data_IF_658545685039
#
_entry.id   IF_658545685039
#
_cell.length_a   1.000
_cell.length_b   1.000
_cell.length_c   1.000
_cell.angle_alpha   90.00
_cell.angle_beta   90.00
_cell.angle_gamma   90.00
#
_symmetry.space_group_name_H-M   'P 1'
#
loop_
_entity.id
_entity.type
_entity.pdbx_description
1 polymer ?
#
# COMPACT_ATOMS: atom_id res chain seq x y z
N UNK A 1 4.69 19.31 -15.11
CA UNK A 1 4.08 20.49 -15.08
C UNK A 1 4.88 21.65 -14.38
N UNK A 2 4.66 22.91 -14.26
CA UNK A 2 5.44 24.26 -13.74
C UNK A 2 5.24 23.91 -12.09
N UNK A 3 6.27 23.51 -11.02
CA UNK A 3 5.97 23.38 -10.10
C UNK A 3 6.67 24.67 -9.25
N UNK A 4 5.76 25.55 -8.45
CA UNK A 4 5.13 26.43 -8.24
C UNK A 4 5.91 26.03 -6.96
N UNK A 5 6.45 25.01 -6.13
CA UNK A 5 7.07 24.59 -4.77
C UNK A 5 8.70 25.18 -4.53
N UNK A 6 9.07 25.22 -3.18
CA UNK A 6 10.60 25.40 -2.80
C UNK A 6 11.21 23.95 -3.22
N UNK A 7 10.64 23.48 -2.32
CA UNK A 7 11.36 21.69 -2.18
C UNK A 7 10.63 21.20 -2.70
N UNK A 8 10.48 19.77 -2.57
CA UNK A 8 9.82 18.87 -2.32
C UNK A 8 10.96 17.30 -1.74
N UNK A 9 10.24 17.17 -0.73
CA UNK A 9 10.70 16.21 0.72
C UNK A 9 9.73 14.88 0.69
N UNK A 10 9.88 13.21 -0.13
CA UNK A 10 9.22 12.38 0.08
C UNK A 10 9.57 11.33 -0.55
N UNK A 11 8.91 10.07 -0.70
CA UNK A 11 9.24 8.93 -1.13
C UNK A 11 8.18 8.82 -2.75
N UNK A 12 8.90 8.17 -3.63
CA UNK A 12 7.83 7.95 -5.13
C UNK A 12 7.01 6.85 -4.45
N UNK A 13 6.05 7.03 -4.73
CA UNK A 13 4.73 6.32 -4.34
C UNK A 13 5.03 5.04 -4.99
N UNK A 14 5.19 5.36 -6.26
CA UNK A 14 5.30 4.07 -7.20
C UNK A 14 6.28 3.13 -7.12
N UNK A 15 7.50 3.23 -6.15
CA UNK A 15 8.57 2.38 -5.41
C UNK A 15 7.76 1.56 -4.21
N UNK A 16 6.58 2.02 -3.78
CA UNK A 16 6.04 1.34 -2.67
C UNK A 16 5.29 0.28 -3.43
N UNK A 17 4.19 0.89 -4.27
CA UNK A 17 3.61 -0.28 -5.24
C UNK A 17 4.69 -1.49 -5.66
N UNK A 18 6.10 -1.16 -6.18
CA UNK A 18 6.87 -2.08 -6.74
C UNK A 18 6.81 -3.05 -5.34
N UNK A 19 7.38 -2.62 -4.46
CA UNK A 19 7.95 -3.23 -3.24
C UNK A 19 6.54 -3.97 -2.78
N UNK A 20 5.73 -3.78 -2.63
CA UNK A 20 4.60 -4.77 -2.19
C UNK A 20 4.15 -5.56 -3.11
N UNK A 21 3.97 -5.41 -4.84
CA UNK A 21 3.93 -6.27 -5.54
C UNK A 21 4.32 -7.28 -5.46
N UNK A 22 6.37 -6.64 -5.68
CA UNK A 22 7.37 -7.95 -6.05
C UNK A 22 7.30 -8.85 -4.43
N UNK A 23 7.13 -8.29 -3.13
CA UNK A 23 6.69 -8.94 -2.25
C UNK A 23 5.24 -10.44 -2.56
N UNK A 24 4.35 -9.59 -3.02
CA UNK A 24 3.01 -10.93 -3.44
C UNK A 24 3.58 -11.70 -4.36
N UNK A 25 4.48 -11.32 -5.06
CA UNK A 25 4.63 -12.17 -6.29
C UNK A 25 5.89 -13.49 -5.70
N UNK A 26 6.98 -13.12 -5.27
CA UNK A 26 7.81 -13.63 -4.90
C UNK A 26 7.83 -14.05 -3.29
N UNK A 27 7.84 -13.87 -2.40
CA UNK A 27 7.80 -13.67 -0.98
C UNK A 27 6.51 -14.61 -0.51
N UNK A 28 5.10 -14.47 -0.68
CA UNK A 28 3.93 -14.48 -0.34
C UNK A 28 3.48 -16.04 -0.42
N UNK A 29 3.96 -16.53 -1.63
CA UNK A 29 3.70 -18.43 -1.60
C UNK A 29 2.93 -18.34 -2.40
N UNK A 30 2.00 -17.45 -3.39
CA UNK A 30 0.79 -17.69 -4.02
C UNK A 30 1.80 -17.72 -5.30
N UNK A 31 0.47 -18.52 -6.30
CA UNK A 31 1.18 -18.97 -7.63
C UNK A 31 0.60 -18.19 -8.58
N UNK A 32 1.23 -17.99 -9.66
CA UNK A 32 0.92 -17.27 -11.22
C UNK A 32 -0.93 -18.00 -11.15
N UNK A 33 -1.83 -16.65 -11.65
CA UNK A 33 -3.78 -17.08 -11.45
C UNK A 33 -3.84 -17.23 -10.80
N UNK A 34 -3.49 -17.28 -9.36
CA UNK A 34 -4.52 -17.45 -8.03
C UNK A 34 -5.06 -15.87 -8.10
N UNK A 35 -6.41 -16.05 -7.69
CA UNK A 35 -7.57 -15.34 -7.71
C UNK A 35 -7.34 -14.05 -6.38
N UNK A 36 -6.61 -13.15 -6.89
CA UNK A 36 -6.44 -11.54 -5.57
C UNK A 36 -7.19 -10.33 -6.34
N UNK A 37 -7.88 -9.06 -4.97
CA UNK A 37 -8.26 -8.22 -5.08
C UNK A 37 -7.59 -7.14 -4.72
N UNK A 38 -7.90 -5.95 -5.14
CA UNK A 38 -7.21 -5.07 -5.04
C UNK A 38 -8.03 -3.83 -4.54
N UNK A 39 -7.53 -3.32 -3.47
CA UNK A 39 -8.29 -1.89 -2.89
C UNK A 39 -7.17 -0.28 -2.78
N UNK A 40 -8.04 0.01 -3.34
CA UNK A 40 -8.02 1.16 -3.41
C UNK A 40 -7.29 2.09 -2.89
N UNK A 41 -6.65 3.37 -2.74
CA UNK A 41 -7.25 4.50 -2.61
C UNK A 41 -8.12 5.58 -3.08
N UNK A 42 -8.11 7.23 -2.39
CA UNK A 42 -9.46 7.62 -4.14
C UNK A 42 -8.82 8.14 -5.17
N UNK A 43 -9.23 7.38 -6.03
CA UNK A 43 -8.98 7.47 -7.42
C UNK A 43 -8.33 8.95 -7.95
N UNK A 44 -7.16 9.05 -8.68
CA UNK A 44 -6.33 10.48 -9.23
C UNK A 44 -5.22 10.85 -7.77
N UNK A 45 -5.71 10.21 -6.95
CA UNK A 45 -4.52 10.46 -6.14
C UNK A 45 -3.20 10.01 -6.19
N UNK A 46 -1.91 10.87 -5.75
CA UNK A 46 -1.09 10.63 -6.38
C UNK A 46 -0.39 9.17 -5.34
N UNK A 47 -0.68 8.46 -4.62
CA UNK A 47 -1.28 7.60 -4.18
C UNK A 47 -1.08 6.32 -4.64
N UNK A 48 -2.53 6.37 -4.98
CA UNK A 48 -3.62 5.63 -5.44
C UNK A 48 -2.49 5.22 -6.77
N UNK A 49 -2.50 6.61 -7.77
CA UNK A 49 -1.77 6.51 -8.81
C UNK A 49 -0.43 5.88 -9.16
N UNK A 50 0.38 6.20 -7.94
CA UNK A 50 1.61 5.66 -7.99
C UNK A 50 2.26 4.35 -7.83
N UNK A 51 1.00 3.63 -6.90
CA UNK A 51 1.19 2.37 -6.11
C UNK A 51 0.49 1.27 -7.65
N UNK A 52 -0.34 1.70 -7.88
CA UNK A 52 -0.92 0.93 -9.03
C UNK A 52 -0.39 1.03 -10.26
N UNK A 53 0.30 2.15 -10.04
CA UNK A 53 1.67 1.81 -11.69
C UNK A 53 2.87 1.31 -11.08
N UNK A 54 2.86 1.03 -9.93
CA UNK A 54 4.05 -0.25 -9.02
C UNK A 54 3.87 -1.46 -9.44
N UNK A 55 2.55 -1.51 -8.99
CA UNK A 55 1.83 -3.11 -9.65
C UNK A 55 1.99 -3.43 -10.92
N UNK A 56 1.53 -2.35 -11.80
CA UNK A 56 1.49 -2.89 -13.21
C UNK A 56 3.37 -2.68 -14.01
N UNK A 57 4.19 -1.96 -13.23
CA UNK A 57 5.64 -2.30 -13.42
C UNK A 57 6.56 -3.37 -13.49
N UNK A 58 5.92 -4.04 -11.78
CA UNK A 58 6.06 -5.45 -11.62
C UNK A 58 5.57 -6.54 -11.97
N UNK A 59 4.29 -6.01 -13.24
CA UNK A 59 3.81 -7.11 -13.66
C UNK A 59 2.69 -8.15 -12.56
N UNK A 60 2.41 -7.20 -11.74
CA UNK A 60 1.53 -8.13 -10.48
C UNK A 60 -0.18 -8.34 -11.30
N UNK A 61 -0.31 -7.42 -12.35
CA UNK A 61 -1.75 -7.49 -12.81
C UNK A 61 -1.88 -8.51 -13.52
N UNK A 62 -0.62 -8.66 -14.43
CA UNK A 62 -0.50 -10.26 -14.88
C UNK A 62 0.20 -11.25 -15.03
N UNK A 63 0.44 -11.46 -12.98
CA UNK A 63 0.58 -12.28 -12.41
C UNK A 63 -0.18 -12.91 -11.71
N UNK A 64 -1.09 -12.22 -11.58
CA UNK A 64 -2.24 -12.84 -10.82
C UNK A 64 -3.65 -12.79 -11.43
N UNK A 65 -4.90 -13.28 -11.23
CA UNK A 65 -6.15 -13.16 -11.89
C UNK A 65 -7.01 -12.19 -10.53
N UNK A 66 -6.63 -10.83 -10.89
CA UNK A 66 -7.34 -9.73 -10.48
C UNK A 66 -8.97 -9.59 -10.67
N UNK A 67 -9.67 -10.69 -9.81
CA UNK A 67 -11.12 -10.95 -9.96
C UNK A 67 -11.95 -9.66 -9.47
N UNK A 68 -11.24 -8.47 -8.75
CA UNK A 68 -11.78 -7.14 -8.37
C UNK A 68 -10.93 -6.58 -7.64
N UNK A 69 -11.13 -4.64 -8.09
CA UNK A 69 -10.62 -3.89 -7.72
C UNK A 69 -11.18 -2.68 -7.76
N UNK A 70 -11.24 -1.96 -6.38
CA UNK A 70 -12.06 -1.00 -6.05
C UNK A 70 -11.60 -0.04 -4.79
N UNK A 71 -11.72 1.43 -4.86
CA UNK A 71 -11.68 2.27 -3.84
C UNK A 71 -12.06 2.28 -2.36
N UNK A 72 -11.39 2.21 -1.47
CA UNK A 72 -12.25 2.64 -0.46
C UNK A 72 -11.65 3.60 0.30
N UNK A 73 -11.38 4.50 -0.40
CA UNK A 73 -10.57 6.27 0.16
C UNK A 73 -9.56 6.17 1.02
N UNK A 74 -8.97 5.05 1.87
CA UNK A 74 -7.99 5.22 2.65
C UNK A 74 -8.37 5.00 4.31
N UNK A 75 -9.75 4.27 3.74
CA UNK A 75 -10.77 4.05 4.46
C UNK A 75 -10.94 2.82 5.40
N UNK A 76 -10.48 2.56 6.71
CA UNK A 76 -10.28 0.76 7.16
C UNK A 76 -11.88 0.06 7.08
N UNK A 77 -13.19 1.16 7.25
CA UNK A 77 -14.72 0.62 7.33
C UNK A 77 -15.43 0.29 6.30
N UNK A 78 -14.63 0.85 5.10
CA UNK A 78 -15.15 0.73 3.93
C UNK A 78 -14.30 -0.16 2.68
N UNK A 79 -13.18 -0.46 3.37
CA UNK A 79 -12.37 -1.88 3.19
C UNK A 79 -12.73 -2.68 3.60
N UNK A 80 -13.28 -2.73 4.94
CA UNK A 80 -13.40 -4.12 5.81
C UNK A 80 -14.91 -4.34 4.92
N UNK A 81 -15.57 -3.76 4.61
CA UNK A 81 -17.25 -3.69 3.64
C UNK A 81 -16.88 -4.41 2.32
N UNK A 82 -15.89 -4.05 1.56
CA UNK A 82 -15.43 -4.31 0.64
C UNK A 82 -15.07 -5.84 0.39
N UNK A 83 -14.09 -6.23 1.57
CA UNK A 83 -13.35 -7.47 1.50
C UNK A 83 -14.78 -8.58 2.04
N UNK A 84 -15.78 -8.53 3.11
CA UNK A 84 -16.81 -8.86 3.19
C UNK A 84 -17.73 -9.81 2.42
N UNK A 85 -18.05 -8.12 1.13
CA UNK A 85 -18.73 -9.03 -0.18
C UNK A 85 -17.53 -9.91 -1.05
N UNK A 86 -16.41 -9.55 -1.21
CA UNK A 86 -15.15 -9.90 -1.86
C UNK A 86 -15.08 -11.92 -1.56
N UNK A 87 -15.28 -12.21 0.00
CA UNK A 87 -14.81 -13.14 0.67
C UNK A 87 -16.39 -14.07 0.41
N UNK A 88 -17.76 -13.31 0.60
CA UNK A 88 -18.66 -14.05 -0.02
C UNK A 88 -18.99 -14.73 -1.52
N UNK A 89 -18.49 -13.66 -2.70
CA UNK A 89 -18.44 -13.51 -3.65
C UNK A 89 -17.50 -14.72 -4.34
N UNK A 90 -16.41 -14.74 -4.17
CA UNK A 90 -15.46 -15.48 -4.71
C UNK A 90 -14.83 -16.41 -3.50
N UNK A 91 -15.63 -16.75 -2.34
CA UNK A 91 -15.49 -17.97 -1.23
C UNK A 91 -13.83 -18.20 -1.51
N UNK A 92 -13.55 -19.64 -1.28
CA UNK A 92 -12.21 -20.56 -1.26
C UNK A 92 -11.30 -19.59 -2.30
N UNK A 93 -11.81 -19.52 -3.56
CA UNK A 93 -11.01 -18.89 -4.60
C UNK A 93 -10.50 -17.43 -4.52
N UNK A 94 -10.72 -17.07 -3.50
CA UNK A 94 -9.74 -15.59 -2.77
C UNK A 94 -8.90 -16.06 -2.20
N UNK A 95 -7.64 -15.61 -2.47
CA UNK A 95 -5.92 -15.92 -2.41
C UNK A 95 -5.83 -14.70 -1.06
N UNK A 96 -6.09 -13.81 -1.83
CA UNK A 96 -4.91 -12.52 -1.51
C UNK A 96 -6.16 -10.86 -1.49
N UNK A 97 -5.76 -10.26 -0.58
CA UNK A 97 -6.59 -8.52 -0.52
C UNK A 97 -4.76 -7.89 -0.36
N UNK A 98 -4.78 -6.93 -1.77
CA UNK A 98 -3.75 -6.08 -1.82
C UNK A 98 -4.31 -4.70 -1.84
N UNK A 99 -3.43 -4.15 -0.26
CA UNK A 99 -4.32 -2.87 -0.24
C UNK A 99 -3.22 -1.39 -0.15
N UNK A 100 -3.85 -0.74 -1.02
CA UNK A 100 -2.56 0.28 -1.49
C UNK A 100 -2.31 1.03 0.00
N UNK A 101 -2.89 0.52 1.32
CA UNK A 101 -2.45 1.11 2.41
C UNK A 101 -3.00 0.10 4.00
N UNK A 102 -1.98 0.36 4.97
CA UNK A 102 -2.66 -0.30 5.81
C UNK A 102 -3.77 -0.20 6.78
N UNK A 103 -4.01 0.69 6.66
CA UNK A 103 -5.58 1.04 7.79
C UNK A 103 -6.84 0.53 6.61
N UNK A 104 -7.01 0.26 5.07
CA UNK A 104 -7.47 -0.52 4.35
C UNK A 104 -7.27 -2.16 4.85
N UNK A 105 -6.10 -2.20 4.63
CA UNK A 105 -5.78 -3.67 5.15
C UNK A 105 -6.14 -3.93 6.39
N UNK A 106 -6.04 -3.36 7.19
CA UNK A 106 -6.41 -3.90 8.42
C UNK A 106 -8.17 -3.97 8.40
N UNK A 107 -8.43 -2.99 7.44
CA UNK A 107 -9.55 -3.17 7.57
C UNK A 107 -10.25 -4.78 7.03
N UNK A 108 -9.54 -4.96 5.73
CA UNK A 108 -9.73 -6.27 4.88
C UNK A 108 -9.21 -7.58 5.95
N UNK A 109 -8.60 -7.39 6.80
CA UNK A 109 -7.89 -8.17 7.74
C UNK A 109 -9.47 -8.88 8.96
N UNK A 110 -9.84 -7.63 9.02
CA UNK A 110 -10.65 -7.82 10.57
C UNK A 110 -11.91 -8.78 9.76
N UNK A 111 -12.26 -8.48 8.50
CA UNK A 111 -12.96 -8.91 7.40
C UNK A 111 -12.88 -10.48 7.56
N UNK A 112 -11.83 -10.65 6.91
CA UNK A 112 -11.04 -12.27 6.55
C UNK A 112 -11.41 -13.37 7.68
N UNK A 113 -10.68 -12.17 9.34
CA UNK A 113 -10.73 -13.13 10.60
C UNK A 113 -12.07 -12.99 11.14
N UNK A 114 -13.30 -12.48 10.57
CA UNK A 114 -14.52 -12.32 11.43
C UNK A 114 -15.20 -13.64 10.29
N UNK A 115 -14.96 -13.92 9.07
CA UNK A 115 -15.29 -14.92 8.28
C UNK A 115 -14.85 -16.31 8.28
N UNK A 116 -13.70 -16.03 9.45
CA UNK A 116 -13.20 -17.74 9.96
C UNK A 116 -12.08 -17.89 8.35
N UNK A 117 -10.92 -16.70 7.28
CA UNK A 117 -10.43 -16.96 6.32
C UNK A 117 -9.15 -16.38 6.25
N UNK A 118 -8.53 -16.69 7.43
CA UNK A 118 -7.14 -16.67 8.11
C UNK A 118 -6.10 -17.32 6.71
N UNK A 119 -6.81 -17.85 6.26
CA UNK A 119 -5.71 -18.05 4.56
C UNK A 119 -5.84 -17.02 3.91
N UNK A 120 -6.44 -16.06 3.74
CA UNK A 120 -6.44 -15.16 3.05
C UNK A 120 -5.07 -14.04 3.21
N UNK A 121 -4.47 -13.96 2.46
CA UNK A 121 -2.98 -13.11 2.59
C UNK A 121 -3.23 -11.72 2.26
N UNK A 122 -3.09 -10.73 3.36
CA UNK A 122 -3.60 -9.15 3.25
C UNK A 122 -1.81 -8.74 3.43
N UNK A 123 -1.68 -7.86 2.77
CA UNK A 123 -0.48 -6.63 2.43
C UNK A 123 -0.99 -5.09 2.31
N UNK A 124 -0.48 -4.25 2.44
CA UNK A 124 -0.42 -2.91 2.37
C UNK A 124 1.10 -1.91 2.62
N UNK A 125 0.69 -0.65 2.94
CA UNK A 125 1.97 0.10 2.93
C UNK A 125 1.34 1.31 3.92
N UNK A 126 2.60 1.54 4.68
CA UNK A 126 2.40 2.65 5.54
C UNK A 126 3.26 2.61 6.69
N UNK A 127 3.39 1.27 7.25
CA UNK A 127 4.06 0.90 8.41
C UNK A 127 3.11 1.49 9.46
N UNK A 128 2.05 0.87 9.27
CA UNK A 128 1.82 1.44 10.63
C UNK A 128 1.43 0.40 11.94
N UNK A 129 1.35 0.73 13.18
CA UNK A 129 2.00 0.01 14.79
C UNK A 129 1.41 -1.22 14.25
N UNK A 130 0.01 -1.01 14.08
CA UNK A 130 -1.21 -2.57 14.34
C UNK A 130 -0.90 -2.94 13.23
N UNK A 131 -0.62 -2.72 11.99
CA UNK A 131 -0.12 -3.74 10.87
C UNK A 131 1.05 -4.35 10.93
N UNK A 132 1.91 -3.03 11.49
CA UNK A 132 3.61 -3.81 12.10
C UNK A 132 3.45 -5.16 12.98
N UNK A 133 2.49 -4.97 13.75
CA UNK A 133 2.06 -5.91 15.39
C UNK A 133 1.66 -7.28 14.58
N UNK A 134 0.25 -6.85 13.46
CA UNK A 134 0.37 -8.30 12.64
C UNK A 134 0.87 -8.76 12.26
N UNK A 135 1.77 -8.42 11.03
CA UNK A 135 2.76 -9.07 10.85
C UNK A 135 3.97 -9.63 11.46
N UNK A 136 4.20 -9.02 12.70
CA UNK A 136 4.92 -10.45 13.55
C UNK A 136 4.14 -11.25 14.28
N UNK A 137 3.03 -11.26 14.11
CA UNK A 137 1.92 -11.97 14.87
C UNK A 137 1.53 -13.16 13.55
N UNK A 138 2.18 -12.79 12.48
CA UNK A 138 2.13 -13.57 11.16
C UNK A 138 0.14 -14.01 10.42
N UNK A 139 -0.91 -12.73 10.93
CA UNK A 139 -1.72 -12.77 10.69
C UNK A 139 -1.80 -11.83 9.55
N UNK A 140 -1.14 -11.22 9.45
CA UNK A 140 -0.62 -9.78 8.27
C UNK A 140 0.62 -10.10 7.55
N UNK A 141 0.54 -10.67 5.74
CA UNK A 141 1.46 -10.61 4.93
C UNK A 141 2.98 -9.99 4.99
N UNK A 142 2.83 -8.50 4.95
CA UNK A 142 3.50 -7.46 4.65
C UNK A 142 3.07 -6.09 4.65
N UNK A 143 3.96 -5.12 5.57
CA UNK A 143 3.43 -4.06 5.20
C UNK A 143 4.71 -2.70 4.74
N UNK A 144 4.74 -2.72 3.58
CA UNK A 144 6.14 -1.37 2.77
C UNK A 144 5.81 -0.24 4.15
N UNK A 145 7.17 0.16 5.02
CA UNK A 145 6.93 0.59 5.57
C UNK A 145 7.41 2.17 4.67
N UNK A 146 6.57 3.34 4.80
CA UNK A 146 7.00 4.37 4.46
C UNK A 146 7.28 5.72 6.10
N UNK A 147 8.73 5.78 5.87
CA UNK A 147 9.28 6.35 6.83
C UNK A 147 8.87 7.77 7.19
N UNK A 148 7.74 8.10 7.64
CA UNK A 148 7.62 9.44 8.03
C UNK A 148 7.99 10.44 9.10
N UNK A 149 8.98 9.75 9.95
CA UNK A 149 9.65 10.42 10.81
C UNK A 149 10.99 10.94 10.12
N UNK A 150 11.44 10.00 9.20
CA UNK A 150 12.48 10.41 8.23
C UNK A 150 12.09 11.73 7.38
N UNK A 151 10.72 11.58 6.56
CA UNK A 151 10.18 12.24 5.55
C UNK A 151 10.07 14.26 6.43
N UNK A 152 9.21 13.72 7.82
CA UNK A 152 8.85 14.79 8.57
C UNK A 152 10.50 15.29 9.35
N UNK A 153 11.34 15.16 9.63
CA UNK A 153 12.64 15.21 9.85
C UNK A 153 13.41 16.11 8.98
N UNK A 154 13.71 15.45 7.73
CA UNK A 154 14.05 16.27 6.23
C UNK A 154 13.21 17.53 5.97
N UNK A 155 11.97 17.23 5.77
CA UNK A 155 10.98 18.33 5.50
C UNK A 155 11.35 19.27 6.35
N UNK A 156 11.89 19.20 7.63
CA UNK A 156 12.01 20.45 8.57
C UNK A 156 13.08 21.44 8.17
N UNK A 157 14.39 20.08 8.27
CA UNK A 157 15.74 20.58 8.12
C UNK A 157 15.86 21.25 6.79
N UNK A 158 15.05 21.03 5.34
CA UNK A 158 15.55 22.08 4.11
C UNK A 158 14.70 22.89 4.21
N UNK A 159 13.57 22.93 5.11
CA UNK A 159 12.67 23.98 5.36
C UNK A 159 13.21 25.14 6.54
N UNK A 160 14.63 25.05 7.09
CA UNK A 160 15.12 25.78 7.95
C UNK A 160 15.86 26.55 6.55
N UNK A 161 16.91 25.25 6.00
CA UNK A 161 17.97 25.68 5.56
C UNK A 161 16.91 26.77 4.36
N UNK A 162 16.24 26.66 3.49
CA UNK A 162 15.76 27.53 2.72
C UNK A 162 15.41 28.75 3.45
N UNK A 163 14.95 28.99 4.83
CA UNK A 163 14.42 30.41 5.13
C UNK A 163 15.66 30.78 5.67
N UNK A 164 16.58 30.32 5.67
CA UNK A 164 18.25 30.85 6.24
C UNK A 164 18.99 31.53 4.56
N UNK A 165 18.00 31.22 3.60
CA UNK A 165 19.23 31.21 2.08
C UNK A 165 20.49 30.52 1.63
N UNK A 166 20.25 29.16 2.75
CA UNK A 166 21.36 28.26 2.00
C UNK A 166 20.50 27.48 1.00
N UNK A 167 21.69 26.70 -0.36
CA UNK A 167 21.12 26.05 -1.37
C UNK A 167 20.61 24.52 -0.80
N UNK A 168 19.42 24.56 -0.75
CA UNK A 168 18.56 23.14 -1.13
C UNK A 168 18.56 22.41 -2.64
N UNK A 169 18.26 21.27 -2.13
CA UNK A 169 18.20 20.71 -3.22
C UNK A 169 16.47 20.99 -3.58
N UNK A 170 15.68 20.72 -4.93
CA UNK A 170 14.30 20.86 -5.51
C UNK A 170 13.47 19.70 -4.79
N UNK A 171 14.38 18.53 -4.94
CA UNK A 171 14.23 16.96 -4.85
C UNK A 171 14.60 16.06 -3.93
N UNK A 172 14.12 15.76 -2.63
CA UNK A 172 15.10 15.13 -1.83
C UNK A 172 14.01 13.61 -1.50
N UNK A 173 14.44 12.62 -1.88
CA UNK A 173 13.73 11.37 -1.52
C UNK A 173 14.45 10.82 -0.61
N UNK A 174 13.14 10.45 0.11
CA UNK A 174 13.30 9.29 1.16
C UNK A 174 13.00 8.20 1.40
N UNK A 175 14.32 6.95 1.54
CA UNK A 175 13.54 5.98 0.73
C UNK A 175 12.26 4.95 1.26
N UNK A 176 12.14 4.03 1.05
CA UNK A 176 11.25 2.82 1.56
C UNK A 176 11.90 1.89 2.76
#
# INVERSE_FOLDING_TARGET
>A
GDTNYTAFVGCTDQESGELLGKWFIEESGLKEGDKVAIIEGPMGQSGQVGRMAGFEEVGLLDYFDVVATQTANWKRDEAMALAEDWITTYGEDLKAIICENDDMGMGALSAAQAAGRDDIIIGGVDGLEDAVQAVKDGTYGVSVLQDSAGQGATGVDVAVAAAKGEEIAKDTRIPF
#
